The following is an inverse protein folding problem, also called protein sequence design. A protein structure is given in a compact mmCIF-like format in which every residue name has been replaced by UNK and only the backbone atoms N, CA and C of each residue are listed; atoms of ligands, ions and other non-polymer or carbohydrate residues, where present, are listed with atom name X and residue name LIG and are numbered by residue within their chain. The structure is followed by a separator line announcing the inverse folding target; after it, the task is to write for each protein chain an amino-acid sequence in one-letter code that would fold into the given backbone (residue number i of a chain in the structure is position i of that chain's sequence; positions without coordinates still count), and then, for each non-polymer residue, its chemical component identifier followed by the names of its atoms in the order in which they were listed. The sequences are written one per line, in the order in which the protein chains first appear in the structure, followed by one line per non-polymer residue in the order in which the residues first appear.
data_IF_112110176326
#
_entry.id   IF_112110176326
#
_cell.length_a   1.000
_cell.length_b   1.000
_cell.length_c   1.000
_cell.angle_alpha   90.00
_cell.angle_beta   90.00
_cell.angle_gamma   90.00
#
_symmetry.space_group_name_H-M   'P 1'
#
loop_
_entity.id
_entity.type
_entity.pdbx_description
1 polymer ?
#
# COMPACT_ATOMS: atom_id res chain seq x y z
N UNK A 1 -8.16 -18.29 -10.57
CA UNK A 1 -7.16 -16.93 -10.67
C UNK A 1 -6.40 -16.85 -11.97
N UNK A 2 -6.89 -15.79 -12.70
CA UNK A 2 -6.13 -15.04 -13.39
C UNK A 2 -4.88 -14.51 -12.83
N UNK A 3 -3.69 -14.52 -13.19
CA UNK A 3 -2.60 -14.25 -13.00
C UNK A 3 -2.75 -12.54 -12.69
N UNK A 4 -2.37 -11.59 -11.99
CA UNK A 4 -2.73 -10.24 -11.95
C UNK A 4 -1.15 -9.55 -13.29
N UNK A 5 -2.57 -8.64 -13.77
CA UNK A 5 -1.45 -8.12 -15.20
C UNK A 5 -0.05 -7.11 -14.62
N UNK A 6 0.96 -7.26 -15.08
CA UNK A 6 2.12 -6.46 -15.06
C UNK A 6 2.07 -4.69 -14.10
N UNK A 7 0.84 -4.16 -14.69
CA UNK A 7 0.48 -2.87 -14.28
C UNK A 7 -0.48 -3.02 -12.67
N UNK A 8 -1.02 -3.80 -12.84
CA UNK A 8 -1.53 -4.56 -11.56
C UNK A 8 -0.47 -5.08 -10.13
N UNK A 9 0.87 -4.71 -10.78
CA UNK A 9 1.50 -5.19 -9.22
C UNK A 9 2.28 -4.05 -8.87
N UNK A 10 2.11 -2.69 -9.58
CA UNK A 10 2.37 -1.39 -8.70
C UNK A 10 1.10 -0.78 -8.13
N UNK A 11 -0.03 -1.09 -8.31
CA UNK A 11 -1.32 -0.55 -7.74
C UNK A 11 -1.18 -1.42 -6.51
N UNK A 12 -1.35 -0.40 -5.45
CA UNK A 12 -1.60 -0.62 -3.54
C UNK A 12 -2.70 -1.71 -3.65
N UNK A 13 -2.63 -2.65 -2.50
CA UNK A 13 -3.48 -3.45 -2.14
C UNK A 13 -4.72 -2.66 -1.69
N UNK A 14 -4.35 -1.42 -0.84
CA UNK A 14 -5.68 -0.37 -0.37
C UNK A 14 -4.83 0.88 -0.64
N UNK A 15 -5.43 1.46 -1.58
CA UNK A 15 -5.58 3.12 -2.61
C UNK A 15 -5.78 3.90 -0.78
N UNK A 16 -6.61 3.56 -0.10
CA UNK A 16 -7.27 4.61 1.15
C UNK A 16 -6.08 4.40 1.93
N UNK A 17 -5.89 2.76 2.44
CA UNK A 17 -4.66 2.96 3.39
C UNK A 17 -3.43 3.16 3.03
N UNK A 18 -3.13 2.88 1.63
CA UNK A 18 -1.43 3.81 1.62
C UNK A 18 -1.56 5.25 1.43
N UNK A 19 -2.97 6.21 1.10
CA UNK A 19 -2.73 6.96 1.47
C UNK A 19 -2.72 7.83 3.07
N UNK A 20 -3.41 7.07 3.60
CA UNK A 20 -3.29 7.59 4.74
C UNK A 20 -1.99 7.26 6.01
N UNK A 21 -1.16 6.08 5.23
CA UNK A 21 0.08 5.80 5.62
C UNK A 21 1.00 7.11 5.14
N UNK A 22 0.63 7.30 3.92
CA UNK A 22 1.45 8.17 3.63
C UNK A 22 1.41 9.52 4.00
N UNK A 23 0.22 9.74 4.45
CA UNK A 23 -0.09 11.71 4.92
C UNK A 23 0.16 11.73 6.30
N UNK A 24 0.43 10.35 7.46
CA UNK A 24 0.91 10.27 8.77
C UNK A 24 2.39 10.43 8.00
N UNK A 25 3.05 9.46 7.81
CA UNK A 25 4.24 9.55 7.40
C UNK A 25 4.61 11.13 7.26
N UNK A 26 4.36 12.22 6.41
CA UNK A 26 4.77 13.19 5.84
C UNK A 26 4.68 13.92 6.77
N UNK A 27 3.40 14.25 7.56
CA UNK A 27 2.79 14.70 8.83
C UNK A 27 4.43 14.64 9.98
N UNK A 28 4.54 13.76 9.94
CA UNK A 28 5.33 12.91 11.29
C UNK A 28 7.29 13.67 10.56
N UNK A 29 7.12 13.67 9.27
CA UNK A 29 8.81 14.14 8.53
C UNK A 29 8.22 15.38 8.61
N UNK A 30 7.38 16.31 8.48
CA UNK A 30 7.30 17.79 8.38
C UNK A 30 7.78 18.49 10.11
N UNK A 31 7.18 17.79 10.74
CA UNK A 31 7.00 17.96 12.61
C UNK A 31 8.66 17.64 12.67
N UNK A 32 9.29 16.39 12.54
CA UNK A 32 10.42 16.51 12.69
C UNK A 32 11.53 17.27 11.85
N UNK A 33 11.57 17.33 10.97
CA UNK A 33 12.41 18.60 10.22
C UNK A 33 12.59 19.38 10.52
N UNK A 34 10.83 20.34 10.93
CA UNK A 34 11.35 21.76 11.26
C UNK A 34 11.49 21.45 12.71
N UNK A 35 11.06 21.03 13.74
CA UNK A 35 11.51 20.42 15.03
C UNK A 35 12.92 20.58 15.39
N UNK A 36 13.53 19.75 14.91
CA UNK A 36 15.01 19.52 14.56
C UNK A 36 15.51 21.08 14.37
N UNK A 37 15.46 21.83 13.44
CA UNK A 37 16.08 22.90 13.05
C UNK A 37 15.83 24.01 13.69
N UNK A 38 14.38 23.99 14.64
CA UNK A 38 14.17 24.70 15.46
C UNK A 38 15.18 24.77 16.49
N UNK A 39 15.40 23.67 17.37
CA UNK A 39 16.25 23.50 17.97
C UNK A 39 17.93 23.47 18.11
N UNK A 40 17.91 23.04 16.63
CA UNK A 40 19.40 23.12 16.44
C UNK A 40 19.71 25.14 16.29
N UNK A 41 18.68 25.87 15.64
CA UNK A 41 18.94 27.47 15.67
C UNK A 41 18.95 27.97 16.75
N UNK A 42 17.96 27.48 18.03
CA UNK A 42 17.91 27.91 19.26
C UNK A 42 19.48 27.52 20.00
N UNK A 43 19.94 26.55 20.15
CA UNK A 43 20.98 26.01 20.71
C UNK A 43 22.45 26.43 20.04
N UNK A 44 22.27 27.26 19.00
CA UNK A 44 23.42 27.64 18.02
C UNK A 44 24.17 27.11 17.64
N UNK A 45 23.62 25.61 17.10
CA UNK A 45 24.16 24.49 16.09
C UNK A 45 25.09 24.76 14.81
N UNK A 46 26.41 24.80 14.87
CA UNK A 46 27.20 24.88 13.87
C UNK A 46 26.65 24.44 12.45
N UNK A 47 26.36 25.40 11.70
CA UNK A 47 25.41 25.02 10.15
C UNK A 47 24.11 25.51 10.08
N UNK A 48 23.38 25.59 11.64
CA UNK A 48 21.88 25.85 11.37
C UNK A 48 21.70 27.35 11.31
N UNK A 49 21.04 28.26 10.53
CA UNK A 49 20.67 29.19 10.50
C UNK A 49 19.17 29.39 10.11
N UNK A 50 18.59 31.34 10.78
CA UNK A 50 17.31 31.23 10.18
C UNK A 50 16.91 30.84 8.66
N UNK A 51 17.49 31.34 8.19
CA UNK A 51 17.70 30.71 6.12
C UNK A 51 17.20 28.94 6.42
N UNK A 52 18.14 28.11 7.16
CA UNK A 52 18.23 26.71 7.30
C UNK A 52 16.79 26.22 7.96
N UNK A 53 16.02 26.97 8.72
CA UNK A 53 14.83 26.92 8.86
C UNK A 53 13.96 27.13 8.33
N UNK A 54 13.99 27.88 7.69
CA UNK A 54 12.67 28.31 6.65
C UNK A 54 13.13 27.54 5.37
N UNK A 55 13.98 26.54 4.78
CA UNK A 55 14.05 25.66 4.19
C UNK A 55 13.30 24.53 4.79
N UNK A 56 13.80 24.08 5.84
CA UNK A 56 13.21 22.95 6.64
C UNK A 56 11.73 23.08 6.72
N UNK A 57 11.39 24.70 6.95
CA UNK A 57 9.68 24.66 6.38
C UNK A 57 8.97 24.47 5.36
N UNK A 58 9.75 25.03 4.14
CA UNK A 58 9.13 24.77 2.76
C UNK A 58 9.56 23.35 2.39
N UNK A 59 10.31 22.66 2.89
CA UNK A 59 10.28 21.30 2.89
C UNK A 59 8.98 20.91 3.54
N UNK A 60 8.24 20.87 4.83
CA UNK A 60 7.75 20.35 5.42
C UNK A 60 6.28 20.41 4.49
N UNK A 61 6.03 22.18 4.20
CA UNK A 61 4.68 22.41 3.58
C UNK A 61 4.61 21.80 2.34
N UNK A 62 5.95 21.22 1.36
CA UNK A 62 5.78 20.33 0.42
C UNK A 62 5.51 18.80 0.70
N UNK A 63 6.00 18.28 1.72
CA UNK A 63 5.82 17.13 2.09
C UNK A 63 4.08 16.72 2.21
N UNK A 64 3.65 17.79 3.44
CA UNK A 64 2.08 17.81 3.57
C UNK A 64 1.03 18.18 2.13
N UNK A 65 1.89 19.19 1.30
CA UNK A 65 0.81 19.50 0.04
C UNK A 65 0.96 18.51 -0.72
N UNK A 66 2.27 17.36 -0.76
CA UNK A 66 2.32 16.28 -1.68
C UNK A 66 0.73 15.09 -1.26
N UNK A 67 1.29 14.98 -0.03
CA UNK A 67 0.11 14.23 1.15
C UNK A 67 -1.31 14.77 0.74
N UNK A 68 -1.82 15.64 0.75
CA UNK A 68 -2.83 16.30 0.45
C UNK A 68 -3.23 15.99 -0.88
N UNK A 69 -2.47 16.34 -1.49
CA UNK A 69 -2.78 15.60 -2.86
C UNK A 69 -3.14 14.43 -3.48
N UNK A 70 -1.70 13.34 -2.54
CA UNK A 70 -2.08 11.81 -2.90
C UNK A 70 -3.17 10.94 -2.12
N UNK A 71 -3.68 11.94 -1.02
CA UNK A 71 -4.82 11.57 -0.53
C UNK A 71 -6.25 12.00 -1.11
N UNK A 72 -6.44 13.28 -1.59
CA UNK A 72 -7.40 13.47 -2.59
C UNK A 72 -7.58 13.18 -4.05
N UNK A 73 -6.35 12.55 -4.51
CA UNK A 73 -6.84 11.64 -5.63
C UNK A 73 -6.69 10.85 -5.64
N UNK A 74 -6.69 9.79 -4.58
CA UNK A 74 -6.15 8.55 -4.41
C UNK A 74 -6.57 7.43 -5.23
N UNK A 75 -7.92 7.63 -6.02
CA UNK A 75 -8.70 7.00 -6.75
C UNK A 75 -8.36 7.15 -8.05
N UNK A 76 -7.67 8.34 -8.71
CA UNK A 76 -7.31 8.72 -9.70
C UNK A 76 -5.73 8.95 -10.20
N UNK A 77 -4.91 8.17 -9.10
CA UNK A 77 -3.80 8.14 -9.54
C UNK A 77 -3.20 7.00 -10.08
N UNK A 78 -2.31 7.36 -11.42
CA UNK A 78 -1.73 6.50 -11.99
C UNK A 78 -0.80 5.02 -10.95
N UNK A 79 -1.20 3.63 -11.25
CA UNK A 79 -0.50 2.51 -10.53
C UNK A 79 0.81 3.35 -10.18
N UNK A 80 1.86 3.54 -10.77
CA UNK A 80 3.20 4.22 -10.83
C UNK A 80 3.20 5.23 -9.63
N UNK A 81 2.36 5.94 -9.79
CA UNK A 81 3.13 6.85 -8.63
C UNK A 81 2.81 6.50 -6.90
N UNK A 82 2.57 5.28 -6.98
CA UNK A 82 2.63 4.23 -5.56
C UNK A 82 3.71 3.91 -5.31
N UNK A 83 4.47 3.40 -6.47
CA UNK A 83 5.79 3.13 -6.60
C UNK A 83 7.16 4.14 -6.51
N UNK A 84 6.83 4.76 -7.07
CA UNK A 84 7.41 6.31 -7.46
C UNK A 84 7.79 7.12 -6.09
N UNK A 85 6.67 6.94 -5.14
CA UNK A 85 7.09 7.83 -4.06
C UNK A 85 7.60 6.80 -2.91
N UNK A 86 8.01 5.63 -3.15
CA UNK A 86 8.89 5.13 -2.15
C UNK A 86 10.26 4.85 -2.97
N UNK A 87 10.62 5.02 -4.51
CA UNK A 87 11.82 5.05 -4.80
C UNK A 87 12.46 6.43 -4.37
N UNK A 88 11.16 7.97 -4.54
CA UNK A 88 11.41 9.07 -4.42
C UNK A 88 12.21 9.05 -2.83
N UNK A 89 11.88 8.08 -2.00
CA UNK A 89 12.09 8.26 -0.36
C UNK A 89 13.24 7.20 0.05
N UNK A 90 13.59 6.53 -1.44
CA UNK A 90 15.28 6.01 -1.15
C UNK A 90 16.18 6.58 -1.99
N UNK A 91 15.66 7.64 -3.09
CA UNK A 91 16.15 8.64 -3.52
C UNK A 91 17.08 10.08 -2.68
N UNK A 92 16.05 10.23 -1.81
CA UNK A 92 16.69 11.37 -0.64
C UNK A 92 17.33 11.06 0.26
N UNK A 93 17.30 10.02 0.65
CA UNK A 93 17.90 9.05 1.80
C UNK A 93 19.64 9.05 1.51
N UNK A 94 19.45 8.47 -0.15
CA UNK A 94 21.11 8.73 -0.76
C UNK A 94 21.60 9.80 -0.29
N UNK A 95 20.38 11.22 -1.40
CA UNK A 95 20.94 12.32 -1.56
C UNK A 95 21.46 12.81 0.00
N UNK A 96 20.71 12.72 0.81
CA UNK A 96 21.67 12.98 2.25
C UNK A 96 22.26 12.55 2.84
N UNK A 97 22.46 11.06 2.71
CA UNK A 97 23.60 10.55 3.17
C UNK A 97 25.19 11.20 2.69
N UNK A 98 25.26 11.23 1.13
CA UNK A 98 26.34 11.54 0.12
C UNK A 98 26.55 12.69 0.59
N UNK A 99 25.41 14.01 1.06
CA UNK A 99 25.27 15.26 0.95
C UNK A 99 25.95 15.42 2.86
N UNK A 100 25.27 14.95 3.50
CA UNK A 100 26.20 14.72 4.89
C UNK A 100 27.45 13.56 5.29
N UNK A 101 27.88 13.37 4.35
CA UNK A 101 29.05 11.93 4.18
C UNK A 101 28.65 11.05 5.44
N UNK A 102 27.16 10.95 5.87
CA UNK A 102 27.32 9.85 7.10
C UNK A 102 27.12 8.89 6.03
N UNK A 103 27.25 7.95 6.11
CA UNK A 103 26.97 6.06 5.73
C UNK A 103 26.70 5.41 6.50
N UNK A 104 26.93 5.39 7.85
CA UNK A 104 26.06 5.45 9.38
C UNK A 104 24.83 4.49 9.17
N UNK A 105 24.62 3.05 9.21
CA UNK A 105 23.30 2.67 10.29
C UNK A 105 22.43 3.49 10.59
N UNK A 106 22.65 4.84 11.54
CA UNK A 106 21.87 6.00 11.68
C UNK A 106 21.28 6.77 10.84
N UNK A 107 22.40 7.03 10.20
CA UNK A 107 22.39 8.06 9.18
C UNK A 107 21.27 7.61 7.43
N UNK A 108 21.52 5.98 7.72
CA UNK A 108 20.43 5.03 6.77
C UNK A 108 19.33 4.48 7.62
N UNK A 109 18.97 5.02 8.11
CA UNK A 109 17.61 4.73 9.09
C UNK A 109 16.29 5.39 8.46
N UNK A 110 16.42 6.29 7.49
CA UNK A 110 15.37 6.51 6.48
C UNK A 110 15.24 5.62 5.46
N UNK A 111 16.03 4.81 5.22
CA UNK A 111 15.77 3.60 4.30
C UNK A 111 14.45 2.82 4.83
N UNK A 112 14.30 2.75 5.96
CA UNK A 112 13.01 2.19 6.40
C UNK A 112 11.55 2.34 6.45
N UNK A 113 11.59 3.48 5.87
CA UNK A 113 9.95 3.95 5.44
C UNK A 113 9.75 3.79 4.52
N UNK A 114 10.53 4.02 3.09
CA UNK A 114 9.96 3.50 1.38
C UNK A 114 9.71 1.91 1.76
N UNK A 115 10.97 1.14 2.86
CA UNK A 115 10.33 -0.11 2.48
C UNK A 115 9.50 -0.83 3.09
N UNK A 116 8.70 -0.20 4.35
CA UNK A 116 7.98 -0.40 5.02
C UNK A 116 6.71 -0.17 4.22
N UNK A 117 6.50 1.01 4.12
CA UNK A 117 5.22 1.25 3.08
C UNK A 117 5.57 0.58 1.85
N UNK A 118 6.10 0.32 1.49
CA UNK A 118 6.15 -1.02 -0.04
C UNK A 118 5.90 -1.71 0.31
N UNK A 119 6.30 -2.78 1.53
CA UNK A 119 5.81 -4.23 2.01
C UNK A 119 4.12 -3.64 2.32
N UNK A 120 3.96 -2.98 3.04
CA UNK A 120 2.35 -3.24 3.83
C UNK A 120 1.71 -2.61 2.79
N UNK A 121 2.16 -1.81 1.66
CA UNK A 121 0.72 -1.60 0.58
C UNK A 121 1.21 -1.71 -0.51
N UNK A 122 2.31 -1.68 -1.31
CA UNK A 122 2.10 -2.20 -2.62
C UNK A 122 2.38 -4.01 -2.69
N UNK A 123 2.46 -4.68 -4.26
CA UNK A 123 2.39 -6.20 -4.16
C UNK A 123 3.69 -6.55 -4.14
N UNK A 124 4.07 -7.67 -3.51
CA UNK A 124 4.95 -8.59 -3.23
C UNK A 124 6.50 -7.88 -4.45
N UNK A 125 6.20 -8.37 -5.68
CA UNK A 125 7.22 -8.34 -6.70
C UNK A 125 7.37 -6.41 -6.74
N UNK A 126 6.63 -5.49 -6.25
CA UNK A 126 7.21 -4.10 -6.25
C UNK A 126 7.95 -4.15 -4.77
N UNK A 127 7.16 -4.65 -3.49
CA UNK A 127 7.92 -4.52 -2.49
C UNK A 127 9.23 -5.52 -2.26
N UNK A 128 9.28 -6.63 -2.59
CA UNK A 128 11.10 -6.30 -3.27
C UNK A 128 11.69 -5.83 -3.88
N UNK A 129 11.46 -5.19 -4.85
CA UNK A 129 11.92 -4.66 -6.15
C UNK A 129 12.77 -3.01 -5.07
N UNK A 130 11.47 -2.54 -4.60
CA UNK A 130 11.69 -1.22 -3.19
C UNK A 130 12.97 -2.19 -2.23
N UNK A 131 12.97 -3.16 -1.92
CA UNK A 131 13.73 -3.19 -1.12
C UNK A 131 15.13 -3.83 -1.45
N UNK A 132 15.28 -4.02 -2.85
CA UNK A 132 16.38 -4.29 -3.24
C UNK A 132 17.09 -2.97 -3.71
N UNK A 133 16.23 -2.06 -4.33
CA UNK A 133 17.03 -0.83 -4.40
C UNK A 133 17.24 0.24 -3.03
N UNK A 134 17.21 -0.42 -1.69
CA UNK A 134 17.12 0.42 -0.81
C UNK A 134 18.12 -0.43 -0.52
N UNK A 135 18.43 -1.74 -0.28
CA UNK A 135 20.12 -2.33 -0.01
C UNK A 135 21.15 -1.88 -0.77
N UNK A 136 21.05 -1.67 -2.08
CA UNK A 136 21.89 -1.12 -3.06
C UNK A 136 22.25 0.39 -2.87
N UNK A 137 21.06 0.95 -2.27
CA UNK A 137 21.59 2.66 -2.34
C UNK A 137 22.44 2.43 -0.58
N UNK A 138 21.58 1.55 0.20
CA UNK A 138 22.51 1.50 1.63
C UNK A 138 24.20 1.55 1.42
N UNK A 139 24.23 0.62 0.42
CA UNK A 139 25.68 0.09 -0.03
C UNK A 139 26.74 1.03 -0.51
N UNK A 140 25.74 1.51 -1.62
CA UNK A 140 26.38 2.86 -2.60
C UNK A 140 26.88 3.86 -1.46
N UNK A 141 26.15 4.01 -0.65
CA UNK A 141 26.90 5.43 0.47
C UNK A 141 27.49 4.80 1.32
N UNK A 142 27.21 3.78 1.90
CA UNK A 142 28.28 3.24 3.20
C UNK A 142 29.52 3.09 2.17
N UNK A 143 29.87 2.13 1.42
CA UNK A 143 30.86 1.99 0.31
C UNK A 143 31.77 3.48 -0.12
N UNK A 144 31.10 4.64 -0.05
CA UNK A 144 31.48 5.27 -0.72
C UNK A 144 31.66 6.52 0.80
N UNK A 145 31.49 6.52 1.21
CA UNK A 145 31.45 7.46 2.78
C UNK A 145 32.55 6.70 3.75
N UNK A 146 32.08 5.51 4.12
CA UNK A 146 33.36 4.51 5.34
C UNK A 146 34.60 3.57 5.01
N UNK A 147 35.26 3.01 5.64
CA UNK A 147 35.91 2.46 5.47
C UNK A 147 35.37 0.86 4.72
N UNK A 148 36.05 -0.02 4.33
CA UNK A 148 35.45 -0.94 3.94
C UNK A 148 34.63 -2.18 4.84
N UNK A 149 35.68 -2.45 6.01
CA UNK A 149 35.56 -3.50 7.02
C UNK A 149 33.67 -2.85 7.70
N UNK A 150 33.85 -1.55 8.03
CA UNK A 150 32.53 -1.23 8.85
C UNK A 150 31.48 -0.85 7.63
N UNK A 151 31.90 -0.59 6.18
CA UNK A 151 30.61 -0.17 5.45
C UNK A 151 30.39 -2.41 5.37
N UNK A 152 30.84 -2.82 4.82
CA UNK A 152 30.67 -4.18 5.02
C UNK A 152 29.84 -4.74 6.03
N UNK A 153 30.23 -4.29 7.27
CA UNK A 153 29.46 -4.46 8.76
C UNK A 153 28.09 -4.00 8.51
N UNK A 154 28.00 -2.58 8.13
CA UNK A 154 27.09 -1.88 7.94
C UNK A 154 25.93 -2.03 7.32
N UNK A 155 26.16 -2.34 6.45
CA UNK A 155 25.43 -3.30 5.12
C UNK A 155 24.63 -4.20 5.35
N UNK A 156 26.08 -5.26 5.64
CA UNK A 156 24.91 -6.30 6.07
C UNK A 156 24.25 -6.41 7.20
N UNK A 157 24.16 -5.78 8.65
CA UNK A 157 23.05 -5.77 9.12
C UNK A 157 22.11 -4.98 8.78
N UNK A 158 21.70 -4.11 8.33
CA UNK A 158 20.82 -2.79 7.29
C UNK A 158 19.80 -3.91 6.69
N UNK A 159 20.52 -4.82 5.88
CA UNK A 159 20.26 -5.57 4.79
C UNK A 159 19.49 -6.82 5.78
N UNK A 160 20.25 -7.47 6.54
CA UNK A 160 19.46 -8.52 7.32
C UNK A 160 17.94 -7.62 8.00
N UNK A 161 18.20 -6.60 8.69
CA UNK A 161 17.21 -6.07 9.36
C UNK A 161 16.00 -5.70 8.57
N UNK A 162 16.10 -5.08 7.14
CA UNK A 162 15.01 -4.71 5.87
C UNK A 162 14.80 -5.91 5.46
N UNK A 163 15.56 -7.21 5.19
CA UNK A 163 14.89 -8.37 5.09
C UNK A 163 13.89 -8.93 5.98
N UNK A 164 14.51 -9.01 7.31
CA UNK A 164 13.55 -9.38 8.25
C UNK A 164 11.87 -8.56 8.39
N UNK A 165 12.28 -7.35 8.32
CA UNK A 165 10.93 -6.47 8.28
C UNK A 165 9.79 -6.56 6.78
N UNK A 166 10.63 -6.76 5.43
CA UNK A 166 9.94 -7.49 4.71
C UNK A 166 9.43 -8.14 4.73
N UNK A 167 9.78 -9.54 5.10
CA UNK A 167 9.66 -10.71 5.05
C UNK A 167 7.92 -10.88 6.12
N UNK A 168 8.31 -10.25 7.27
CA UNK A 168 7.57 -10.07 8.39
C UNK A 168 5.81 -9.17 7.75
N UNK A 169 6.07 -8.04 7.00
CA UNK A 169 5.50 -7.39 6.84
C UNK A 169 4.37 -7.56 5.22
N UNK A 170 5.46 -8.45 4.35
CA UNK A 170 4.52 -9.20 3.43
C UNK A 170 3.50 -10.54 4.13
N UNK A 171 4.17 -10.98 5.28
CA UNK A 171 3.79 -12.65 6.14
C UNK A 171 2.76 -11.89 6.28
N UNK A 172 2.30 -10.99 7.30
CA UNK A 172 0.91 -10.63 7.79
C UNK A 172 0.12 -10.12 6.75
N UNK A 173 0.51 -9.38 5.64
CA UNK A 173 -0.18 -8.87 4.43
C UNK A 173 -0.73 -10.14 3.91
N UNK A 174 -0.30 -11.07 3.50
CA UNK A 174 -0.70 -12.36 2.58
C UNK A 174 -2.02 -13.03 3.60
N UNK A 175 -1.20 -12.63 5.25
CA UNK A 175 -2.36 -13.37 6.01
C UNK A 175 -3.77 -12.44 6.24
N UNK A 176 -3.68 -11.47 6.06
CA UNK A 176 -5.02 -10.86 6.19
C UNK A 176 -5.63 -10.53 4.78
N UNK A 177 -5.32 -10.76 3.76
CA UNK A 177 -5.80 -11.03 2.02
C UNK A 177 -6.25 -12.42 2.36
N UNK A 178 -5.70 -13.32 3.34
CA UNK A 178 -6.34 -14.77 3.23
C UNK A 178 -7.60 -15.03 4.06
N UNK A 179 -7.57 -13.96 5.31
CA UNK A 179 -8.94 -14.15 6.57
C UNK A 179 -10.01 -13.27 5.32
N UNK A 180 -9.37 -12.64 4.65
CA UNK A 180 -10.54 -11.76 4.04
C UNK A 180 -11.20 -12.72 3.04
N UNK A 181 -10.13 -13.32 2.37
CA UNK A 181 -10.66 -14.30 1.20
C UNK A 181 -11.83 -15.19 2.43
N UNK A 182 -11.41 -15.76 3.22
CA UNK A 182 -11.71 -16.68 3.90
C UNK A 182 -13.39 -15.88 5.08
N UNK A 183 -13.37 -14.84 5.04
CA UNK A 183 -14.64 -14.49 5.73
C UNK A 183 -15.51 -13.93 4.51
N UNK A 184 -15.38 -13.61 3.64
CA UNK A 184 -16.11 -13.45 1.91
C UNK A 184 -16.27 -15.11 1.87
N UNK A 185 -15.73 -15.84 2.19
CA UNK A 185 -16.19 -17.24 1.81
C UNK A 185 -17.14 -17.81 2.69
N UNK A 186 -17.17 -17.52 3.67
CA UNK A 186 -17.79 -17.85 4.78
C UNK A 186 -19.43 -16.92 4.39
N UNK A 187 -19.56 -15.84 4.37
CA UNK A 187 -20.98 -14.71 3.37
C UNK A 187 -20.94 -15.02 2.28
N UNK A 188 -21.03 -16.51 1.86
CA UNK A 188 -21.17 -17.03 0.34
C UNK A 188 -22.75 -17.06 0.33
N UNK A 189 -23.00 -17.21 1.50
CA UNK A 189 -25.04 -17.45 1.52
C UNK A 189 -25.54 -16.31 2.54
N UNK A 190 -26.66 -16.12 2.06
CA UNK A 190 -27.55 -15.10 2.78
C UNK A 190 -27.91 -16.20 4.09
N UNK A 191 -27.84 -15.43 5.81
CA UNK A 191 -27.96 -16.75 6.49
C UNK A 191 -29.57 -16.90 7.09
N UNK A 192 -30.58 -16.24 6.51
CA UNK A 192 -31.97 -15.90 6.48
C UNK A 192 -32.08 -16.88 5.23
N UNK A 193 -31.88 -16.45 4.12
CA UNK A 193 -32.59 -17.64 3.38
C UNK A 193 -31.84 -19.03 2.56
N UNK A 194 -30.55 -18.96 2.88
CA UNK A 194 -29.26 -20.14 2.46
C UNK A 194 -29.01 -19.75 1.41
N UNK A 195 -29.71 -18.75 0.47
CA UNK A 195 -29.56 -18.39 -0.78
C UNK A 195 -28.10 -18.00 -1.00
N UNK A 196 -27.54 -17.94 -2.27
CA UNK A 196 -26.29 -17.33 -2.28
C UNK A 196 -26.43 -15.84 -2.64
N UNK A 197 -25.51 -15.39 -1.76
CA UNK A 197 -24.95 -13.81 -1.90
C UNK A 197 -25.16 -13.44 -3.47
N UNK A 198 -25.56 -11.95 -3.36
CA UNK A 198 -25.46 -11.12 -4.47
C UNK A 198 -23.90 -11.10 -4.87
N UNK A 199 -22.73 -11.23 -3.98
CA UNK A 199 -21.51 -11.14 -4.37
C UNK A 199 -20.87 -12.83 -5.27
N UNK A 200 -21.63 -13.32 -4.29
CA UNK A 200 -21.76 -15.31 -5.17
C UNK A 200 -22.12 -14.96 -6.79
N UNK A 201 -23.53 -14.56 -6.61
CA UNK A 201 -24.21 -14.18 -8.13
C UNK A 201 -22.98 -13.95 -8.75
N UNK A 202 -22.74 -12.86 -8.53
CA UNK A 202 -21.63 -11.82 -9.09
C UNK A 202 -20.48 -12.14 -9.88
N UNK A 203 -19.64 -13.59 -9.51
CA UNK A 203 -18.93 -14.27 -9.09
C UNK A 203 -19.14 -15.48 -10.30
N UNK A 204 -20.36 -15.98 -10.09
CA UNK A 204 -20.79 -16.79 -10.95
C UNK A 204 -21.22 -16.25 -12.05
N UNK A 205 -21.27 -15.35 -12.44
CA UNK A 205 -21.99 -14.42 -13.50
C UNK A 205 -20.59 -14.25 -14.48
N UNK A 206 -19.52 -13.35 -13.67
CA UNK A 206 -18.15 -13.58 -14.36
C UNK A 206 -17.76 -14.60 -14.50
N UNK A 207 -18.04 -15.85 -14.11
CA UNK A 207 -16.87 -16.54 -14.84
C UNK A 207 -17.76 -17.09 -15.90
N UNK A 208 -19.46 -17.42 -15.90
CA UNK A 208 -20.11 -17.81 -16.66
C UNK A 208 -20.14 -16.84 -18.37
N UNK A 209 -19.77 -15.89 -18.03
CA UNK A 209 -20.00 -15.00 -19.18
C UNK A 209 -18.04 -14.49 -19.82
N UNK A 210 -17.10 -15.50 -18.84
CA UNK A 210 -15.82 -15.03 -19.25
C UNK A 210 -15.32 -14.95 -20.27
N UNK A 211 -13.88 -14.94 -20.69
CA UNK A 211 -13.74 -14.86 -22.29
C UNK A 211 -13.25 -16.57 -22.61
N UNK A 212 -13.03 -17.64 -21.20
CA UNK A 212 -12.68 -18.59 -21.31
C UNK A 212 -14.07 -19.52 -21.56
N UNK A 213 -14.94 -19.32 -21.62
CA UNK A 213 -16.06 -20.07 -21.66
C UNK A 213 -17.17 -19.42 -23.20
N UNK A 214 -16.82 -18.07 -23.08
CA UNK A 214 -16.83 -17.90 -24.74
C UNK A 214 -16.06 -18.22 -26.00
N UNK A 215 -15.22 -18.55 -25.39
CA UNK A 215 -14.25 -19.03 -26.32
C UNK A 215 -13.87 -20.75 -26.84
N UNK A 216 -14.57 -21.72 -25.38
CA UNK A 216 -15.34 -22.73 -26.19
C UNK A 216 -16.53 -23.09 -26.34
N UNK A 217 -17.58 -22.01 -26.20
CA UNK A 217 -18.68 -22.30 -26.67
C UNK A 217 -18.56 -21.98 -28.28
N UNK A 218 -17.83 -21.40 -28.96
CA UNK A 218 -17.73 -21.53 -30.47
C UNK A 218 -17.23 -22.75 -31.01
N UNK A 219 -17.48 -23.96 -30.47
CA UNK A 219 -17.35 -25.38 -31.59
C UNK A 219 -18.00 -26.36 -31.37
N UNK A 220 -19.33 -25.90 -30.82
CA UNK A 220 -20.88 -27.35 -31.45
C UNK A 220 -21.90 -26.60 -31.02
N UNK A 221 -22.04 -26.02 -29.99
CA UNK A 221 -23.80 -25.59 -29.59
C UNK A 221 -23.68 -24.46 -28.73
N UNK A 222 -24.36 -23.31 -29.37
CA UNK A 222 -24.53 -22.01 -28.81
C UNK A 222 -25.31 -22.40 -27.26
N UNK A 223 -24.90 -22.74 -26.00
CA UNK A 223 -25.37 -22.29 -25.07
C UNK A 223 -24.97 -21.22 -24.26
N UNK A 224 -26.81 -20.27 -24.75
CA UNK A 224 -26.75 -19.03 -23.65
C UNK A 224 -26.75 -19.15 -22.13
N UNK A 225 -26.51 -18.16 -21.64
CA UNK A 225 -27.22 -18.04 -20.33
C UNK A 225 -28.42 -16.95 -20.06
N UNK A 226 -29.08 -17.21 -19.21
CA UNK A 226 -29.96 -16.57 -19.21
C UNK A 226 -30.39 -16.41 -17.40
N UNK A 227 -30.68 -15.11 -16.95
CA UNK A 227 -31.25 -14.78 -16.07
C UNK A 227 -32.62 -14.34 -15.41
N UNK A 228 -32.78 -14.47 -14.37
CA UNK A 228 -33.84 -14.37 -13.85
C UNK A 228 -33.93 -14.05 -12.88
N UNK A 229 -34.38 -12.73 -12.45
CA UNK A 229 -35.00 -12.07 -11.52
C UNK A 229 -36.42 -12.18 -10.61
N UNK A 230 -36.56 -12.52 -9.68
CA UNK A 230 -37.65 -12.43 -8.86
C UNK A 230 -37.94 -11.79 -7.63
N UNK A 231 -38.67 -10.96 -7.58
CA UNK A 231 -38.65 -9.98 -6.73
C UNK A 231 -40.03 -10.25 -5.50
N UNK A 232 -40.58 -10.06 -4.50
CA UNK A 232 -41.32 -10.26 -3.78
C UNK A 232 -42.22 -9.62 -3.51
N UNK A 233 -43.60 -9.23 -3.97
CA UNK A 233 -45.02 -8.33 -3.99
C UNK A 233 -44.98 -8.03 -2.99
N UNK A 234 -45.34 -6.32 -2.38
CA UNK A 234 -46.19 -5.90 -1.25
C UNK A 234 -44.99 -6.42 0.13
N UNK A 235 -43.93 -6.84 -0.13
CA UNK A 235 -43.08 -7.31 1.20
C UNK A 235 -43.19 -6.07 2.17
N UNK A 236 -43.02 -4.88 1.67
CA UNK A 236 -42.97 -3.89 2.52
C UNK A 236 -44.37 -3.66 3.76
N UNK A 237 -45.27 -4.37 3.24
CA UNK A 237 -46.78 -3.86 4.02
C UNK A 237 -46.52 -5.07 4.60
N UNK A 238 -45.93 -6.18 4.43
CA UNK A 238 -46.46 -7.04 5.39
C UNK A 238 -45.31 -6.91 6.58
N UNK A 239 -44.03 -6.48 6.33
CA UNK A 239 -43.16 -5.59 7.65
C UNK A 239 -43.65 -4.75 8.63
N UNK A 240 -44.80 -3.91 7.72
CA UNK A 240 -45.25 -2.55 8.17
C UNK A 240 -46.25 -3.22 9.00
N UNK A 241 -47.16 -4.17 8.57
CA UNK A 241 -48.39 -4.74 9.55
C UNK A 241 -48.17 -5.93 10.27
N UNK A 242 -46.72 -6.48 10.37
CA UNK A 242 -46.79 -7.69 11.01
C UNK A 242 -45.40 -7.87 11.90
N UNK A 243 -44.73 -6.53 11.86
CA UNK A 243 -43.48 -6.97 12.31
C UNK A 243 -42.01 -7.46 11.06
N UNK A 244 -40.64 -7.20 11.70
CA UNK A 244 -39.84 -7.64 10.79
C UNK A 244 -39.68 -9.46 10.55
N UNK A 245 -39.78 -9.53 12.00
CA UNK A 245 -39.61 -11.32 12.33
C UNK A 245 -40.30 -12.42 11.19
N UNK A 246 -42.12 -11.60 11.48
CA UNK A 246 -42.70 -12.66 10.55
C UNK A 246 -42.65 -12.52 8.72
N UNK A 247 -42.28 -11.27 8.40
CA UNK A 247 -41.50 -10.73 7.23
C UNK A 247 -40.33 -12.27 6.94
N UNK A 248 -39.93 -12.44 7.78
CA UNK A 248 -38.35 -12.86 7.98
C UNK A 248 -38.46 -14.91 7.55
N UNK A 249 -39.83 -14.78 8.35
CA UNK A 249 -40.14 -16.00 8.34
C UNK A 249 -40.95 -16.57 7.19
N UNK A 250 -41.49 -15.45 6.13
CA UNK A 250 -42.48 -16.23 4.82
C UNK A 250 -41.83 -16.43 3.82
#
# INVERSE_FOLDING_TARGET
MSRPGVTEWFEPRDRVAAARTLTIAAVVAAVTTVGFEVVAVATGRVGSSRATLVVAIVIGLVLLVAARTYSTRAETLPALAWTAIAVFGVGVVVWVGLGTLDGSAAGQIGLVYPVVYASAHLRRPVALGVWGLAVVADATVAFSVLPFAVAAADVAVITAALFMLTSVLLTVGHHQDRLTDQLAELASADALTGLATRRELERAAGVALGPRVVRRRDRTEPAGVGLLIVDLDHFKQLNDTYGHEIGDAA
#
